data_IF_984004898619
#
_entry.id   IF_984004898619
#
_cell.length_a   1.000
_cell.length_b   1.000
_cell.length_c   1.000
_cell.angle_alpha   90.00
_cell.angle_beta   90.00
_cell.angle_gamma   90.00
#
_symmetry.space_group_name_H-M   'P 1'
#
loop_
_entity.id
_entity.type
_entity.pdbx_description
1 polymer ?
#
# COMPACT_ATOMS: atom_id res chain seq x y z
N UNK A 1 19.04 2.26 10.70
CA UNK A 1 18.30 3.22 9.82
C UNK A 1 19.02 4.49 8.86
N UNK A 2 19.89 5.33 9.62
CA UNK A 2 20.36 6.61 8.94
C UNK A 2 21.08 6.22 7.81
N UNK A 3 21.89 5.21 7.79
CA UNK A 3 22.77 4.22 6.50
C UNK A 3 21.58 3.97 5.30
N UNK A 4 20.51 3.49 5.63
CA UNK A 4 19.31 2.70 4.82
C UNK A 4 18.46 4.42 4.34
N UNK A 5 18.16 5.28 5.03
CA UNK A 5 17.96 6.74 4.62
C UNK A 5 18.70 6.95 3.85
N UNK A 6 19.95 7.09 3.96
CA UNK A 6 21.33 7.83 2.91
C UNK A 6 21.40 7.13 1.76
N UNK A 7 21.05 5.89 1.93
CA UNK A 7 20.98 5.07 0.52
C UNK A 7 19.90 5.30 -0.30
N UNK A 8 18.69 5.60 0.34
CA UNK A 8 17.38 6.14 -0.24
C UNK A 8 17.55 7.05 -0.82
N UNK A 9 17.72 8.33 -0.12
CA UNK A 9 18.35 9.59 -0.22
C UNK A 9 19.22 9.72 -1.93
N UNK A 10 20.12 9.09 -1.91
CA UNK A 10 20.96 8.73 -2.73
C UNK A 10 20.33 7.84 -3.92
N UNK A 11 19.90 7.14 -3.79
CA UNK A 11 18.86 6.48 -4.92
C UNK A 11 18.22 7.61 -5.59
N UNK A 12 16.86 8.15 -4.94
CA UNK A 12 15.95 9.23 -5.47
C UNK A 12 16.81 9.89 -5.75
N UNK A 13 18.05 10.88 -5.83
CA UNK A 13 18.80 11.70 -6.47
C UNK A 13 18.69 11.24 -7.93
N UNK A 14 19.27 9.95 -7.69
CA UNK A 14 19.98 9.18 -9.40
C UNK A 14 19.02 9.23 -10.02
N UNK A 15 17.42 8.94 -9.79
CA UNK A 15 16.44 8.84 -10.58
C UNK A 15 15.79 10.21 -10.65
N UNK A 16 16.59 11.19 -10.60
CA UNK A 16 15.91 12.64 -10.55
C UNK A 16 14.57 12.91 -10.07
N UNK A 17 14.14 12.26 -8.58
CA UNK A 17 13.85 12.75 -7.79
C UNK A 17 14.07 13.55 -6.79
N UNK A 18 13.52 14.99 -6.70
CA UNK A 18 13.46 16.04 -5.52
C UNK A 18 13.62 15.07 -4.46
N UNK A 19 14.69 15.15 -3.87
CA UNK A 19 14.96 14.76 -2.31
C UNK A 19 16.24 15.44 -1.45
N UNK A 20 15.65 16.00 -0.68
CA UNK A 20 16.71 16.70 0.82
C UNK A 20 16.89 16.12 2.42
N UNK A 21 18.06 16.05 1.99
CA UNK A 21 18.38 15.35 3.73
C UNK A 21 18.07 16.22 4.90
N UNK A 22 17.49 16.22 5.83
CA UNK A 22 17.93 17.49 6.78
C UNK A 22 18.11 16.77 7.84
N UNK A 23 19.12 17.60 8.87
CA UNK A 23 20.06 17.43 9.74
C UNK A 23 18.76 17.95 10.67
N UNK A 24 19.37 17.35 11.88
CA UNK A 24 18.58 17.86 13.67
C UNK A 24 18.69 19.35 13.24
N UNK A 25 19.15 20.33 12.95
CA UNK A 25 18.64 21.48 12.86
C UNK A 25 17.07 22.06 12.05
N UNK A 26 17.94 21.77 10.74
CA UNK A 26 16.90 21.89 9.28
C UNK A 26 15.51 21.01 10.04
N UNK A 27 15.30 20.05 10.32
CA UNK A 27 14.20 19.46 11.27
C UNK A 27 14.04 20.04 11.94
N UNK A 28 14.38 20.80 12.80
CA UNK A 28 13.75 21.26 14.20
C UNK A 28 12.69 22.72 13.84
N UNK A 29 13.53 23.45 12.90
CA UNK A 29 12.37 24.15 11.91
C UNK A 29 11.53 23.84 11.13
N UNK A 30 11.48 22.45 10.22
CA UNK A 30 10.38 22.27 9.65
C UNK A 30 9.28 21.65 9.87
N UNK A 31 10.09 20.45 11.40
CA UNK A 31 8.58 20.09 12.35
C UNK A 31 9.05 20.28 13.64
N UNK A 32 8.71 21.71 14.13
CA UNK A 32 9.10 22.63 15.28
C UNK A 32 8.25 22.04 16.73
N UNK A 33 7.13 21.19 16.53
CA UNK A 33 6.68 20.14 17.68
C UNK A 33 7.34 18.54 18.16
N UNK A 34 7.67 18.28 17.13
CA UNK A 34 8.74 17.02 17.13
C UNK A 34 9.92 16.60 18.60
N UNK A 35 10.00 15.79 18.98
CA UNK A 35 10.99 15.64 20.07
C UNK A 35 12.13 15.54 19.32
N UNK A 36 12.88 16.30 19.19
CA UNK A 36 14.33 16.39 18.97
C UNK A 36 15.46 15.98 20.26
N UNK A 37 14.65 15.96 21.56
CA UNK A 37 15.67 16.14 22.83
C UNK A 37 16.62 14.86 22.89
N UNK A 38 17.61 15.00 23.15
CA UNK A 38 18.79 13.64 23.17
C UNK A 38 18.26 12.29 23.92
N UNK A 39 17.59 12.54 25.05
CA UNK A 39 17.44 12.13 25.92
C UNK A 39 15.78 11.22 25.27
N UNK A 40 15.82 11.41 24.27
CA UNK A 40 14.16 10.97 23.74
C UNK A 40 15.17 9.21 23.77
N UNK A 41 13.73 8.65 23.72
CA UNK A 41 13.54 6.94 24.01
C UNK A 41 14.60 6.77 22.74
N UNK A 42 14.42 7.13 21.41
CA UNK A 42 14.73 6.99 19.93
C UNK A 42 15.06 8.39 19.46
N UNK A 43 16.23 8.68 19.83
CA UNK A 43 16.64 9.81 18.86
C UNK A 43 16.49 10.32 17.63
N UNK A 44 15.82 11.14 17.28
CA UNK A 44 16.53 11.25 15.61
C UNK A 44 17.13 12.10 15.70
N UNK A 45 18.01 11.42 14.21
CA UNK A 45 19.59 12.47 13.76
C UNK A 45 18.94 13.02 12.65
N UNK A 46 17.85 12.50 11.83
CA UNK A 46 18.15 13.61 10.81
C UNK A 46 16.35 13.26 10.25
N UNK A 47 16.34 13.51 8.90
CA UNK A 47 15.45 13.28 8.23
C UNK A 47 15.59 13.11 6.37
N UNK A 48 15.01 12.26 5.96
CA UNK A 48 14.56 12.43 4.29
C UNK A 48 13.29 13.26 4.03
N UNK A 49 13.51 14.59 3.40
CA UNK A 49 12.36 15.28 2.66
C UNK A 49 12.22 14.91 1.52
N UNK A 50 11.11 15.04 0.90
CA UNK A 50 10.55 14.89 -0.24
C UNK A 50 9.71 16.19 -0.40
N UNK A 51 10.73 17.62 -1.01
CA UNK A 51 9.71 18.31 -0.56
C UNK A 51 8.25 18.60 -2.35
N UNK A 52 8.56 17.85 -3.49
CA UNK A 52 7.52 17.85 -4.16
C UNK A 52 6.42 16.59 -3.59
N UNK A 53 6.48 16.07 -2.21
CA UNK A 53 5.38 14.94 -1.85
C UNK A 53 4.51 16.16 -1.20
N UNK A 54 3.04 14.96 -1.38
CA UNK A 54 1.81 15.76 -0.26
C UNK A 54 1.19 14.40 -0.56
N UNK A 55 -0.18 15.08 -0.09
CA UNK A 55 -1.42 13.82 0.16
C UNK A 55 -2.69 14.02 -0.94
N UNK A 56 -2.60 13.28 -1.29
CA UNK A 56 -3.98 12.94 -2.08
C UNK A 56 -5.11 12.02 -1.51
N UNK A 57 -6.13 12.54 -2.17
CA UNK A 57 -7.53 12.13 -2.32
C UNK A 57 -7.47 10.60 -2.43
N UNK A 58 -7.49 10.24 -2.23
CA UNK A 58 -7.62 8.72 -2.45
C UNK A 58 -8.92 8.17 -3.34
N UNK A 59 -9.76 8.45 -2.98
CA UNK A 59 -11.50 7.98 -3.18
C UNK A 59 -11.93 9.15 -4.60
N UNK A 60 -11.15 10.75 -4.50
CA UNK A 60 -11.05 11.37 -5.82
C UNK A 60 -10.27 10.68 -6.78
N UNK A 61 -9.06 10.08 -6.36
CA UNK A 61 -7.69 9.44 -7.38
C UNK A 61 -8.55 8.21 -8.11
N UNK A 62 -9.52 7.37 -6.93
CA UNK A 62 -10.32 6.37 -7.63
C UNK A 62 -11.49 6.12 -8.63
N UNK A 63 -12.14 7.32 -8.13
CA UNK A 63 -13.64 8.13 -9.30
C UNK A 63 -12.81 8.88 -10.29
N UNK A 64 -11.82 9.20 -10.68
CA UNK A 64 -10.80 9.70 -11.46
C UNK A 64 -10.87 8.82 -12.73
N UNK A 65 -9.97 8.00 -12.36
CA UNK A 65 -9.87 6.48 -13.26
C UNK A 65 -11.13 5.95 -13.21
N UNK A 66 -11.78 6.02 -12.49
CA UNK A 66 -13.25 5.10 -12.89
C UNK A 66 -13.88 6.25 -14.05
N UNK A 67 -14.56 7.52 -13.88
CA UNK A 67 -14.98 8.50 -14.98
C UNK A 67 -13.67 8.51 -15.82
N UNK A 68 -12.64 8.55 -15.99
CA UNK A 68 -11.56 8.21 -17.33
C UNK A 68 -12.08 6.61 -17.95
N UNK A 69 -12.34 5.42 -17.61
CA UNK A 69 -12.64 4.55 -17.99
C UNK A 69 -13.86 4.33 -18.45
N UNK A 70 -14.97 4.72 -18.08
CA UNK A 70 -16.09 5.33 -18.64
C UNK A 70 -16.28 5.67 -19.46
N UNK A 71 -15.93 7.10 -19.90
CA UNK A 71 -16.03 8.15 -21.09
C UNK A 71 -15.05 7.00 -22.06
N UNK A 72 -14.45 5.56 -22.05
CA UNK A 72 -13.93 5.05 -23.22
C UNK A 72 -14.66 3.70 -23.30
N UNK A 73 -15.85 3.66 -22.95
CA UNK A 73 -16.37 2.66 -22.73
C UNK A 73 -16.58 1.47 -22.37
N UNK A 74 -16.02 1.96 -20.94
CA UNK A 74 -15.43 0.37 -20.18
C UNK A 74 -16.85 1.28 -19.17
N UNK A 75 -17.22 -0.49 -19.38
CA UNK A 75 -19.21 -1.04 -17.97
C UNK A 75 -18.37 -0.91 -16.88
N UNK A 76 -18.67 -0.19 -15.86
CA UNK A 76 -18.49 -0.36 -14.32
C UNK A 76 -19.48 -1.19 -13.56
N UNK A 77 -19.50 -1.79 -13.28
CA UNK A 77 -21.03 -2.70 -12.64
C UNK A 77 -20.45 -3.19 -11.11
N UNK A 78 -21.17 -1.84 -10.49
CA UNK A 78 -21.41 -1.90 -8.80
C UNK A 78 -22.03 -3.31 -8.11
N UNK A 79 -21.86 -3.42 -6.90
CA UNK A 79 -22.45 -4.66 -6.16
C UNK A 79 -22.52 -5.63 -6.94
N UNK A 80 -21.46 -6.06 -7.74
CA UNK A 80 -21.28 -7.33 -8.38
C UNK A 80 -20.23 -8.29 -8.12
N UNK A 81 -20.21 -9.02 -7.48
CA UNK A 81 -19.54 -9.85 -6.40
C UNK A 81 -19.13 -10.87 -7.44
N UNK A 82 -17.52 -11.42 -7.76
CA UNK A 82 -16.75 -12.49 -8.46
C UNK A 82 -17.19 -13.79 -7.42
N UNK A 83 -18.11 -14.83 -7.60
CA UNK A 83 -18.06 -15.84 -6.80
C UNK A 83 -17.60 -17.31 -8.10
N UNK A 84 -16.86 -17.01 -8.67
CA UNK A 84 -16.16 -18.08 -9.50
C UNK A 84 -15.74 -17.90 -10.83
N UNK A 85 -15.21 -18.68 -11.15
CA UNK A 85 -14.71 -18.45 -12.75
C UNK A 85 -14.81 -19.63 -13.72
N UNK A 86 -15.48 -19.15 -14.84
CA UNK A 86 -15.83 -20.30 -15.99
C UNK A 86 -14.04 -20.86 -16.49
N UNK A 87 -14.53 -21.92 -16.56
CA UNK A 87 -13.42 -22.49 -17.89
C UNK A 87 -13.51 -23.34 -18.81
N UNK A 88 -13.24 -23.39 -19.77
CA UNK A 88 -13.60 -23.98 -21.26
C UNK A 88 -12.60 -25.67 -20.93
N UNK A 89 -13.14 -26.75 -22.08
CA UNK A 89 -12.42 -27.47 -21.67
C UNK A 89 -11.01 -28.43 -21.91
N UNK A 90 -10.23 -27.20 -22.75
CA UNK A 90 -9.10 -26.58 -22.41
C UNK A 90 -8.52 -26.30 -21.19
N UNK A 91 -8.90 -25.90 -20.56
CA UNK A 91 -8.79 -24.82 -18.89
C UNK A 91 -8.76 -23.70 -18.90
N UNK A 92 -8.93 -23.22 -20.04
CA UNK A 92 -8.58 -21.60 -20.15
C UNK A 92 -9.93 -20.91 -19.46
N UNK A 93 -9.34 -19.76 -19.40
CA UNK A 93 -10.64 -18.76 -18.85
C UNK A 93 -11.52 -18.74 -19.73
N UNK A 94 -13.02 -18.74 -19.45
CA UNK A 94 -13.98 -18.28 -20.24
C UNK A 94 -15.39 -16.94 -19.89
N UNK A 95 -14.95 -16.78 -18.58
CA UNK A 95 -15.78 -15.69 -17.89
C UNK A 95 -15.94 -15.89 -16.69
N UNK A 96 -16.37 -15.13 -15.95
CA UNK A 96 -16.44 -15.06 -14.32
C UNK A 96 -18.07 -15.41 -13.91
N UNK A 97 -18.30 -15.81 -12.57
CA UNK A 97 -19.22 -15.97 -12.13
C UNK A 97 -19.62 -15.19 -11.25
N UNK A 98 -21.08 -14.35 -11.02
CA UNK A 98 -20.67 -12.95 -9.80
C UNK A 98 -22.33 -12.94 -9.61
N UNK A 99 -23.33 -12.70 -8.73
CA UNK A 99 -23.86 -12.47 -8.00
C UNK A 99 -25.03 -11.58 -9.11
N UNK A 100 -25.00 -10.97 -10.11
CA UNK A 100 -25.91 -10.79 -11.54
C UNK A 100 -25.65 -11.58 -12.55
N UNK A 101 -24.99 -13.18 -12.58
CA UNK A 101 -24.81 -13.85 -13.29
C UNK A 101 -23.59 -14.05 -13.89
N UNK A 102 -23.86 -14.79 -15.10
CA UNK A 102 -22.43 -14.65 -15.94
C UNK A 102 -21.95 -13.96 -16.83
N UNK A 103 -20.72 -13.38 -16.99
CA UNK A 103 -20.07 -12.63 -17.49
C UNK A 103 -18.72 -13.53 -18.25
N UNK A 104 -19.19 -13.45 -19.91
CA UNK A 104 -18.58 -14.32 -20.82
C UNK A 104 -17.14 -13.46 -21.17
N UNK A 105 -15.62 -13.79 -20.99
CA UNK A 105 -14.28 -13.09 -21.54
C UNK A 105 -13.39 -13.78 -21.33
N UNK A 106 -12.60 -13.89 -22.45
CA UNK A 106 -11.74 -14.71 -22.96
C UNK A 106 -9.93 -14.75 -22.09
N UNK A 107 -10.40 -13.32 -21.22
CA UNK A 107 -9.59 -12.28 -20.44
C UNK A 107 -9.96 -12.01 -19.24
N UNK A 108 -8.99 -12.33 -18.42
CA UNK A 108 -9.50 -11.81 -16.98
C UNK A 108 -8.19 -11.38 -15.91
N UNK A 109 -8.86 -9.94 -15.89
CA UNK A 109 -7.79 -9.44 -14.63
C UNK A 109 -8.27 -9.30 -14.06
N UNK A 110 -7.71 -9.53 -12.96
CA UNK A 110 -7.27 -9.88 -11.04
C UNK A 110 -6.95 -8.51 -10.69
N UNK A 111 -7.29 -7.65 -9.74
CA UNK A 111 -6.83 -6.65 -9.11
C UNK A 111 -8.07 -6.35 -7.95
N UNK A 112 -7.41 -6.94 -6.78
CA UNK A 112 -8.67 -6.90 -5.38
C UNK A 112 -7.58 -6.74 -4.25
N UNK A 113 -6.48 -6.25 -4.60
CA UNK A 113 -5.53 -6.36 -3.18
C UNK A 113 -5.73 -6.88 -2.58
N UNK A 114 -6.12 -6.86 -0.93
CA UNK A 114 -6.29 -7.31 0.30
C UNK A 114 -7.25 -8.95 0.09
N UNK A 115 -7.91 -8.82 -0.64
CA UNK A 115 -8.59 -10.18 -1.13
C UNK A 115 -8.24 -10.76 -1.87
N UNK A 116 -6.73 -10.76 -2.56
CA UNK A 116 -6.06 -11.12 -3.68
C UNK A 116 -5.56 -13.01 -3.44
N UNK A 117 -6.09 -13.34 -2.50
CA UNK A 117 -6.04 -15.13 -1.70
C UNK A 117 -7.38 -15.81 -2.23
N UNK A 118 -8.18 -14.93 -1.69
CA UNK A 118 -9.83 -15.08 -1.89
C UNK A 118 -10.27 -15.63 -3.12
N UNK A 119 -9.89 -14.68 -3.92
CA UNK A 119 -10.61 -14.44 -5.00
C UNK A 119 -9.52 -15.38 -6.29
N UNK A 120 -8.27 -15.39 -5.52
CA UNK A 120 -7.69 -16.43 -6.84
C UNK A 120 -7.75 -17.80 -6.24
N UNK A 121 -8.26 -17.93 -4.84
CA UNK A 121 -8.53 -19.38 -4.47
C UNK A 121 -10.04 -19.88 -5.19
N UNK A 122 -10.96 -18.90 -5.32
CA UNK A 122 -12.26 -19.72 -6.54
C UNK A 122 -11.69 -19.57 -7.61
N UNK A 123 -10.54 -19.47 -8.21
CA UNK A 123 -9.63 -19.97 -9.76
C UNK A 123 -9.00 -21.30 -9.34
N UNK A 124 -9.04 -21.72 -7.91
CA UNK A 124 -8.13 -22.97 -7.94
C UNK A 124 -6.69 -22.84 -7.65
N UNK A 125 -6.29 -21.82 -7.60
CA UNK A 125 -5.14 -20.84 -7.12
C UNK A 125 -4.38 -20.65 -5.94
N UNK A 126 -3.64 -21.02 -5.48
CA UNK A 126 -2.93 -20.36 -3.95
C UNK A 126 -1.51 -19.54 -4.27
N UNK A 127 -2.03 -17.86 -4.19
CA UNK A 127 -1.02 -17.10 -4.82
C UNK A 127 0.20 -17.00 -2.86
N UNK A 128 1.21 -16.65 -3.00
CA UNK A 128 2.60 -16.41 -2.12
C UNK A 128 1.97 -15.01 -1.87
N UNK A 129 0.86 -14.80 -1.18
CA UNK A 129 -0.18 -13.67 -0.46
C UNK A 129 -0.72 -13.67 0.81
N UNK A 130 0.03 -13.28 1.68
CA UNK A 130 -1.39 -13.20 3.90
C UNK A 130 -1.82 -11.57 3.38
N UNK A 131 -2.98 -11.47 3.72
CA UNK A 131 -3.89 -10.84 4.01
C UNK A 131 -3.88 -9.78 5.62
N UNK A 132 -3.22 -8.82 5.31
CA UNK A 132 -2.99 -7.99 7.09
C UNK A 132 -3.53 -6.61 7.15
N UNK A 133 -4.42 -6.55 8.36
CA UNK A 133 -4.89 -4.99 8.30
C UNK A 133 -3.66 -4.22 8.65
N UNK A 134 -3.36 -3.09 8.23
CA UNK A 134 -3.00 -1.46 8.33
C UNK A 134 -4.03 -0.72 9.02
N UNK A 135 -3.84 -0.33 9.98
CA UNK A 135 -4.64 0.55 10.59
C UNK A 135 -4.70 2.30 11.03
N UNK A 136 -5.49 2.85 10.70
CA UNK A 136 -5.56 4.35 10.80
C UNK A 136 -6.55 4.86 12.47
N UNK A 137 -6.24 5.83 12.46
CA UNK A 137 -6.96 6.82 13.56
C UNK A 137 -6.87 8.40 13.18
N UNK A 138 -8.15 8.58 13.30
CA UNK A 138 -8.02 10.22 13.41
C UNK A 138 -9.29 10.73 15.12
N UNK A 139 -8.14 12.11 15.32
CA UNK A 139 -8.56 12.78 16.04
C UNK A 139 -9.61 13.67 15.91
N UNK A 140 -9.83 14.64 17.08
CA UNK A 140 -10.74 15.19 17.37
C UNK A 140 -10.12 16.43 16.57
N UNK A 141 -10.67 17.59 15.72
CA UNK A 141 -9.95 18.63 15.26
C UNK A 141 -9.21 19.48 16.25
N UNK A 142 -8.05 19.96 15.77
CA UNK A 142 -7.31 20.95 16.73
C UNK A 142 -6.63 22.22 15.54
N UNK A 143 -5.82 23.00 16.73
CA UNK A 143 -5.68 24.12 15.66
C UNK A 143 -4.26 23.56 14.54
N UNK A 144 -3.97 23.99 13.45
CA UNK A 144 -2.79 23.36 13.14
C UNK A 144 -1.52 23.58 13.39
N UNK A 145 -0.33 22.58 13.62
CA UNK A 145 0.72 22.71 13.94
C UNK A 145 1.36 21.74 13.10
N UNK A 146 0.85 20.94 11.92
CA UNK A 146 1.56 19.95 11.08
C UNK A 146 1.27 20.28 9.62
N UNK A 147 2.08 20.79 9.03
CA UNK A 147 2.11 20.93 7.75
C UNK A 147 2.84 19.80 6.62
N UNK A 148 2.77 18.91 6.92
CA UNK A 148 3.89 18.09 6.26
C UNK A 148 3.41 16.45 7.21
N UNK A 149 3.57 15.39 5.62
CA UNK A 149 3.18 13.97 6.33
C UNK A 149 4.99 13.57 6.93
N UNK A 150 4.49 12.96 8.19
CA UNK A 150 6.42 11.99 9.07
C UNK A 150 5.75 11.33 8.84
N UNK A 151 6.89 10.01 8.90
CA UNK A 151 6.79 8.42 8.87
C UNK A 151 8.02 8.55 8.94
N UNK A 152 7.68 7.13 9.55
CA UNK A 152 8.97 6.54 10.58
C UNK A 152 8.87 5.36 10.31
N UNK A 153 9.95 4.36 9.68
CA UNK A 153 10.26 3.03 9.78
C UNK A 153 10.55 2.36 11.01
N UNK A 154 11.27 2.85 11.90
CA UNK A 154 11.77 2.58 12.88
C UNK A 154 10.48 1.97 13.82
N UNK A 155 9.71 3.01 14.14
CA UNK A 155 8.40 3.26 15.12
C UNK A 155 6.69 2.70 14.00
N UNK A 156 7.37 2.42 13.08
CA UNK A 156 6.15 1.59 12.32
C UNK A 156 4.93 2.65 12.04
N UNK A 157 4.52 4.32 12.05
CA UNK A 157 3.76 5.10 11.95
C UNK A 157 4.24 5.99 11.12
N UNK A 158 3.18 6.76 10.82
CA UNK A 158 2.80 8.06 10.05
C UNK A 158 1.75 8.98 10.76
N UNK A 159 1.94 10.55 10.57
CA UNK A 159 1.38 11.49 11.09
C UNK A 159 1.10 12.23 10.76
N UNK A 160 -0.19 13.10 9.71
CA UNK A 160 -0.41 13.69 9.24
C UNK A 160 -1.64 15.13 9.70
N UNK A 161 -1.43 16.21 9.21
CA UNK A 161 -3.09 17.07 9.71
C UNK A 161 -3.57 17.02 8.67
N UNK A 162 -4.92 17.17 8.69
CA UNK A 162 -5.91 17.05 7.77
C UNK A 162 -6.46 19.04 7.41
N UNK A 163 -6.33 19.33 6.41
CA UNK A 163 -6.82 21.07 6.50
C UNK A 163 -8.18 21.59 6.63
N UNK A 164 -8.74 20.14 7.96
CA UNK A 164 -9.59 20.70 9.10
C UNK A 164 -9.04 20.55 10.12
N UNK A 165 -8.16 20.64 10.58
CA UNK A 165 -7.41 20.06 11.59
C UNK A 165 -7.48 18.77 12.09
N UNK A 166 -8.21 17.98 11.95
CA UNK A 166 -7.73 16.70 12.29
C UNK A 166 -6.15 15.85 12.60
N UNK A 167 -5.96 15.22 13.37
CA UNK A 167 -4.66 14.56 13.41
C UNK A 167 -5.09 12.72 12.74
N UNK A 168 -4.51 12.55 11.70
CA UNK A 168 -4.68 11.39 10.93
C UNK A 168 -3.08 10.98 11.68
N UNK A 169 -3.55 9.72 12.22
CA UNK A 169 -2.19 8.47 12.89
C UNK A 169 -2.44 7.21 12.52
N UNK A 170 -1.47 6.52 11.81
CA UNK A 170 -1.62 5.26 11.23
C UNK A 170 -0.25 4.63 11.11
N UNK A 171 0.03 3.26 11.04
CA UNK A 171 0.82 2.22 10.99
C UNK A 171 0.65 0.68 11.75
N UNK A 172 1.70 0.17 11.94
CA UNK A 172 1.45 -0.90 12.78
C UNK A 172 0.89 -2.08 11.97
N UNK A 173 1.18 -3.46 11.73
CA UNK A 173 0.29 -4.41 10.87
C UNK A 173 -0.23 -5.40 12.01
N UNK A 174 -1.30 -6.54 12.33
CA UNK A 174 -1.52 -6.81 12.62
C UNK A 174 -0.81 -8.21 12.17
N UNK A 175 -0.21 -9.54 13.66
CA UNK A 175 0.49 -10.03 13.17
C UNK A 175 0.19 -11.70 12.95
N UNK A 176 -1.24 -11.36 11.73
CA UNK A 176 -1.75 -12.26 11.11
C UNK A 176 -2.62 -12.15 10.22
N UNK A 177 -3.38 -13.16 9.68
CA UNK A 177 -3.66 -13.44 8.89
C UNK A 177 -5.01 -12.71 8.57
N UNK A 178 -6.13 -11.77 8.42
CA UNK A 178 -7.23 -11.52 8.39
C UNK A 178 -7.83 -10.27 7.38
N UNK A 179 -9.45 -9.97 6.77
CA UNK A 179 -10.12 -9.56 6.11
C UNK A 179 -11.04 -8.39 7.46
N UNK A 180 -10.72 -8.57 8.51
CA UNK A 180 -11.16 -7.40 9.04
C UNK A 180 -10.47 -5.72 8.83
N UNK A 181 -11.90 -4.64 8.86
CA UNK A 181 -11.75 -3.59 8.38
C UNK A 181 -11.84 -2.55 9.76
N UNK A 182 -12.13 -3.12 11.19
CA UNK A 182 -12.22 -2.54 12.36
C UNK A 182 -10.61 -2.71 13.27
N UNK A 183 -9.97 -1.73 13.34
CA UNK A 183 -8.97 -1.73 14.20
C UNK A 183 -9.24 -2.13 15.51
N UNK A 184 -7.42 -2.85 15.54
CA UNK A 184 -7.41 -3.58 17.00
C UNK A 184 -6.87 -2.41 17.91
N UNK A 185 -7.31 -2.97 19.53
CA UNK A 185 -6.76 -2.16 20.74
C UNK A 185 -5.01 -2.00 21.16
N UNK A 186 -4.68 -3.42 21.23
CA UNK A 186 -2.77 -3.57 20.82
C UNK A 186 -2.10 -2.42 19.89
N UNK A 187 -2.78 -2.38 18.64
CA UNK A 187 -2.42 -1.73 16.96
C UNK A 187 -2.35 -0.08 17.50
N UNK A 188 -3.67 0.13 18.17
CA UNK A 188 -3.77 1.87 18.86
C UNK A 188 -2.82 2.16 19.76
N UNK A 189 -3.09 1.09 20.51
CA UNK A 189 -1.82 1.71 22.07
C UNK A 189 -0.35 1.78 21.82
N UNK A 190 0.04 0.79 20.70
CA UNK A 190 1.50 0.56 20.19
C UNK A 190 1.64 1.68 19.14
N UNK A 191 0.89 2.37 18.56
CA UNK A 191 0.89 3.55 17.59
C UNK A 191 1.08 4.90 18.37
N UNK A 192 0.25 4.65 19.00
CA UNK A 192 -0.01 6.17 20.07
C UNK A 192 0.94 6.49 21.12
N UNK A 193 1.40 5.31 21.35
CA UNK A 193 2.58 5.53 22.18
C UNK A 193 3.76 5.48 21.49
N UNK A 194 4.23 5.16 20.35
CA UNK A 194 4.81 5.58 19.66
C UNK A 194 5.12 7.10 18.69
N UNK A 195 3.69 7.80 18.77
CA UNK A 195 3.48 8.64 18.55
C UNK A 195 3.93 10.08 19.16
N UNK A 196 3.49 9.63 20.53
CA UNK A 196 3.44 10.51 21.87
C UNK A 196 5.08 10.79 21.49
N UNK A 197 5.52 9.70 21.71
CA UNK A 197 7.04 9.72 21.86
C UNK A 197 7.78 10.80 20.92
N UNK A 198 7.30 10.56 20.16
CA UNK A 198 7.74 11.70 18.95
C UNK A 198 7.03 12.93 18.70
N UNK A 199 5.84 13.28 19.12
CA UNK A 199 4.95 14.31 18.99
C UNK A 199 4.23 14.68 20.71
N UNK A 200 4.83 14.95 21.39
CA UNK A 200 4.34 14.69 23.09
C UNK A 200 3.08 16.13 23.36
N UNK A 201 2.69 16.76 22.27
CA UNK A 201 1.44 17.60 22.10
C UNK A 201 0.49 17.20 21.72
N UNK A 202 0.47 15.81 21.31
CA UNK A 202 -0.72 14.83 20.71
C UNK A 202 -1.39 14.20 21.98
N UNK A 203 -0.50 14.31 23.13
CA UNK A 203 -0.99 13.49 24.42
C UNK A 203 -2.23 13.43 24.85
N UNK A 204 -2.77 14.55 24.35
CA UNK A 204 -3.98 14.95 25.07
C UNK A 204 -5.39 15.05 24.04
N UNK A 205 -5.05 14.40 22.43
CA UNK A 205 -6.03 14.54 21.54
C UNK A 205 -7.22 13.02 22.19
N UNK A 206 -8.67 13.31 21.23
CA UNK A 206 -8.51 12.10 21.89
C UNK A 206 -9.49 11.29 20.33
N UNK A 207 -9.08 10.40 19.99
CA UNK A 207 -9.28 9.19 18.84
C UNK A 207 -11.04 9.19 18.92
N UNK A 208 -11.62 9.87 17.57
CA UNK A 208 -12.68 9.93 16.79
C UNK A 208 -13.50 8.72 16.42
N UNK A 209 -12.21 8.14 15.54
CA UNK A 209 -12.38 7.04 14.57
C UNK A 209 -11.44 6.13 14.34
N UNK A 210 -11.55 4.98 14.52
CA UNK A 210 -10.92 3.61 13.84
C UNK A 210 -10.97 2.82 12.72
N UNK A 211 -10.03 2.50 12.02
CA UNK A 211 -10.50 1.82 10.63
C UNK A 211 -9.62 0.98 10.33
N UNK A 212 -9.68 -0.47 9.63
CA UNK A 212 -8.44 -0.48 8.92
C UNK A 212 -8.63 -1.04 7.41
N UNK A 213 -7.42 -0.90 6.65
CA UNK A 213 -7.55 -1.29 5.22
C UNK A 213 -7.26 -3.04 5.39
N UNK A 214 -7.52 -3.57 4.53
CA UNK A 214 -6.48 -5.38 4.21
C UNK A 214 -5.21 -4.84 2.88
N UNK A 215 -4.21 -4.89 3.41
CA UNK A 215 -3.57 -5.62 2.42
C UNK A 215 -3.00 -6.76 1.90
N UNK A 216 -2.60 -7.03 1.24
CA UNK A 216 -2.00 -7.96 0.21
C UNK A 216 -0.58 -7.76 0.51
N UNK A 217 0.28 -8.87 1.22
CA UNK A 217 2.14 -8.73 1.61
C UNK A 217 2.35 -10.03 0.89
N UNK A 218 3.08 -9.90 -0.04
CA UNK A 218 4.05 -11.10 -0.71
C UNK A 218 4.92 -11.06 0.15
N UNK A 219 5.92 -12.16 -0.04
CA UNK A 219 7.22 -12.77 0.97
C UNK A 219 8.08 -11.97 0.77
N UNK A 220 8.70 -11.34 -0.88
CA UNK A 220 9.46 -10.38 -0.96
C UNK A 220 9.58 -8.90 -1.00
N UNK A 221 8.20 -8.28 -0.26
CA UNK A 221 7.69 -7.14 -0.63
C UNK A 221 7.37 -6.45 -2.12
N UNK A 222 6.88 -7.14 -2.71
CA UNK A 222 7.42 -6.59 -4.19
C UNK A 222 5.98 -7.29 -4.89
N UNK A 223 5.12 -6.76 -5.85
CA UNK A 223 4.35 -6.96 -6.38
C UNK A 223 3.96 -8.33 -7.33
N UNK A 224 3.17 -8.82 -7.76
CA UNK A 224 3.13 -9.59 -8.88
C UNK A 224 1.90 -9.05 -10.21
N UNK A 225 2.64 -9.12 -11.49
CA UNK A 225 2.10 -8.61 -12.22
C UNK A 225 2.09 -9.24 -13.34
N UNK A 226 1.40 -9.76 -14.02
CA UNK A 226 1.21 -10.08 -14.88
C UNK A 226 0.52 -11.13 -15.17
N UNK A 227 0.95 -12.48 -15.85
CA UNK A 227 0.01 -14.20 -16.60
C UNK A 227 -0.30 -15.06 -15.48
N UNK A 228 -1.17 -15.34 -14.92
CA UNK A 228 -1.14 -16.68 -14.36
C UNK A 228 -0.96 -18.31 -15.04
N UNK A 229 -0.55 -19.39 -14.14
CA UNK A 229 -0.97 -20.70 -15.02
C UNK A 229 -1.77 -20.90 -15.48
N UNK A 230 -2.94 -20.44 -15.49
CA UNK A 230 -4.61 -20.64 -15.94
C UNK A 230 -4.56 -19.75 -17.09
N UNK A 231 -4.51 -20.44 -18.29
CA UNK A 231 -4.52 -19.55 -19.63
C UNK A 231 -6.05 -18.55 -19.44
N UNK A 232 -5.62 -17.68 -20.26
CA UNK A 232 -6.68 -16.28 -19.97
C UNK A 232 -6.78 -15.78 -18.88
N UNK A 233 -6.42 -15.72 -17.36
CA UNK A 233 -6.24 -15.60 -16.30
C UNK A 233 -5.33 -14.58 -15.86
N UNK A 234 -4.99 -13.43 -15.45
CA UNK A 234 -4.13 -12.38 -15.08
C UNK A 234 -4.21 -11.95 -13.80
N UNK A 235 -3.07 -11.06 -13.39
CA UNK A 235 -3.31 -11.40 -12.04
C UNK A 235 -2.47 -9.79 -11.61
N UNK A 236 -2.62 -8.49 -10.81
CA UNK A 236 -2.08 -7.79 -10.35
C UNK A 236 -2.35 -7.47 -8.84
N UNK A 237 -1.44 -7.55 -8.24
CA UNK A 237 -1.79 -7.20 -6.40
C UNK A 237 -0.39 -7.89 -5.81
N UNK A 238 -0.43 -7.87 -4.55
CA UNK A 238 0.88 -8.40 -4.18
C UNK A 238 1.72 -7.05 -3.45
N UNK A 239 0.76 -5.71 -3.54
CA UNK A 239 1.59 -4.76 -3.62
C UNK A 239 2.04 -4.03 -1.98
N UNK A 240 2.16 -4.60 -1.24
CA UNK A 240 2.41 -4.35 0.31
C UNK A 240 2.11 -2.69 0.43
N UNK A 241 3.12 -2.00 0.97
CA UNK A 241 2.77 -0.36 0.97
C UNK A 241 2.81 0.20 -0.41
N UNK A 242 3.60 -0.66 -1.87
CA UNK A 242 3.54 0.33 -2.41
C UNK A 242 2.58 0.83 -3.47
N UNK A 243 1.31 0.17 -3.39
CA UNK A 243 0.59 0.11 -4.12
C UNK A 243 -0.44 1.39 -4.67
N UNK A 244 -0.53 2.56 -3.79
CA UNK A 244 -1.31 3.62 -4.16
C UNK A 244 -0.57 4.51 -5.20
N UNK A 245 0.88 4.60 -4.95
CA UNK A 245 1.40 5.35 -5.31
C UNK A 245 1.87 4.51 -6.82
N UNK A 246 1.90 3.43 -6.99
CA UNK A 246 2.09 3.15 -8.01
C UNK A 246 1.27 3.29 -9.20
N UNK A 247 -0.49 2.69 -8.79
CA UNK A 247 -1.19 2.57 -8.77
C UNK A 247 -0.87 3.22 -10.99
N UNK A 248 -0.73 4.76 -11.33
CA UNK A 248 -0.65 5.25 -12.76
C UNK A 248 -0.16 3.72 -13.65
N UNK A 249 1.45 3.50 -13.05
CA UNK A 249 2.03 3.06 -14.05
C UNK A 249 2.25 0.99 -13.70
N UNK A 250 1.09 0.48 -13.00
CA UNK A 250 0.92 -0.80 -12.48
C UNK A 250 -0.67 -0.71 -13.58
N UNK A 251 -0.99 -0.09 -13.41
CA UNK A 251 -2.43 -0.55 -14.55
C UNK A 251 -2.25 -0.17 -15.95
N UNK A 252 -1.30 0.42 -15.89
CA UNK A 252 -0.57 0.40 -17.22
C UNK A 252 0.10 -0.43 -17.86
N UNK A 253 1.06 -1.16 -17.39
CA UNK A 253 2.24 -2.61 -17.24
C UNK A 253 1.03 -3.57 -17.46
N UNK A 254 -0.18 -3.36 -16.28
CA UNK A 254 -1.09 -4.66 -16.60
C UNK A 254 -2.27 -4.72 -17.62
N UNK A 255 -2.18 -3.55 -17.95
CA UNK A 255 -3.04 -3.30 -19.48
C UNK A 255 -2.88 -4.14 -20.47
N UNK A 256 -1.35 -3.36 -20.84
CA UNK A 256 -0.14 -3.58 -21.62
C UNK A 256 -0.13 -5.30 -21.56
N UNK A 257 0.01 -6.21 -20.55
CA UNK A 257 0.34 -7.57 -20.54
C UNK A 257 -1.24 -8.24 -21.01
N UNK A 258 -2.03 -7.60 -20.63
CA UNK A 258 -3.45 -8.37 -21.10
C UNK A 258 -3.70 -8.20 -22.24
N UNK A 259 -3.45 -7.22 -22.82
CA UNK A 259 -3.79 -6.76 -24.66
C UNK A 259 -2.41 -7.67 -25.64
N UNK A 260 -1.32 -7.72 -25.05
CA UNK A 260 -0.56 -8.37 -26.05
C UNK A 260 -0.18 -9.76 -25.60
N UNK A 261 -0.20 -10.14 -24.70
CA UNK A 261 0.04 -11.19 -24.02
C UNK A 261 1.44 -11.45 -23.33
N UNK A 262 2.06 -10.33 -22.93
CA UNK A 262 3.63 -10.18 -22.64
C UNK A 262 4.28 -9.01 -21.95
N UNK A 263 4.91 -9.28 -20.69
CA UNK A 263 5.01 -8.47 -19.82
C UNK A 263 5.59 -6.73 -20.49
N UNK A 264 5.21 -6.16 -20.07
CA UNK A 264 5.89 -4.92 -20.74
C UNK A 264 7.26 -4.64 -19.20
N UNK A 265 8.53 -3.94 -20.47
CA UNK A 265 9.74 -4.43 -19.53
C UNK A 265 9.56 -3.54 -17.77
N UNK A 266 9.05 -2.46 -18.18
CA UNK A 266 9.06 -2.16 -16.52
C UNK A 266 8.61 -3.34 -15.08
N UNK A 267 7.56 -4.68 -15.99
CA UNK A 267 6.72 -5.26 -14.95
C UNK A 267 7.54 -6.61 -14.98
N UNK A 268 8.67 -6.79 -16.05
CA UNK A 268 8.92 -8.36 -16.32
C UNK A 268 9.77 -8.92 -15.26
N UNK A 269 10.27 -8.74 -14.34
CA UNK A 269 10.92 -8.92 -13.34
C UNK A 269 9.65 -9.44 -12.21
N UNK A 270 8.19 -8.47 -12.28
CA UNK A 270 7.20 -9.39 -11.37
C UNK A 270 6.22 -10.26 -11.59
N UNK A 271 7.00 -11.22 -12.19
CA UNK A 271 6.03 -12.40 -12.47
C UNK A 271 5.49 -13.40 -11.38
N UNK A 272 4.19 -14.15 -11.36
CA UNK A 272 4.11 -15.02 -10.50
C UNK A 272 5.48 -16.10 -9.70
N UNK A 273 5.82 -16.46 -11.18
CA UNK A 273 6.45 -18.02 -11.20
C UNK A 273 8.47 -17.47 -10.47
N UNK A 274 8.54 -16.24 -10.01
CA UNK A 274 9.63 -15.86 -9.34
C UNK A 274 9.59 -16.58 -8.33
N UNK A 275 8.76 -16.63 -7.42
CA UNK A 275 8.57 -17.74 -6.50
C UNK A 275 9.22 -19.15 -6.40
N UNK A 276 8.70 -19.46 -7.66
CA UNK A 276 9.05 -20.66 -7.76
C UNK A 276 10.46 -21.15 -8.03
N UNK A 277 11.51 -20.39 -8.66
CA UNK A 277 12.59 -20.08 -9.21
C UNK A 277 13.63 -19.19 -8.39
N UNK A 278 12.88 -19.21 -6.66
CA UNK A 278 13.72 -18.22 -6.21
C UNK A 278 14.15 -16.97 -6.54
N UNK A 279 14.08 -16.33 -7.36
CA UNK A 279 14.32 -14.83 -8.07
C UNK A 279 13.69 -14.16 -7.38
N UNK A 280 13.58 -13.94 -5.80
CA UNK A 280 12.45 -12.73 -5.17
C UNK A 280 13.18 -11.42 -5.63
N UNK A 281 12.35 -10.51 -5.26
CA UNK A 281 13.12 -9.12 -5.51
C UNK A 281 12.64 -8.41 -4.05
N UNK A 282 14.53 -8.17 -3.86
CA UNK A 282 14.29 -7.71 -2.22
C UNK A 282 13.84 -6.13 -2.20
N UNK A 283 12.57 -5.84 -2.48
CA UNK A 283 12.57 -4.76 -1.87
C UNK A 283 12.95 -3.91 -0.81
N UNK A 284 13.44 -3.88 -0.01
CA UNK A 284 13.94 -3.48 1.10
C UNK A 284 13.33 -2.31 1.64
N UNK A 285 12.70 -2.49 2.83
CA UNK A 285 11.69 -1.61 3.27
C UNK A 285 9.98 -1.25 2.62
N UNK A 286 9.66 -2.30 1.78
CA UNK A 286 8.65 -2.43 1.31
C UNK A 286 7.61 -4.00 1.64
N UNK A 287 8.34 -4.90 2.22
CA UNK A 287 8.07 -6.09 3.06
C UNK A 287 7.63 -5.99 4.19
N UNK A 288 7.30 -7.42 4.46
CA UNK A 288 6.83 -7.31 6.24
C UNK A 288 8.03 -7.45 7.12
N UNK A 289 8.51 -6.11 7.86
CA UNK A 289 9.15 -6.61 8.72
C UNK A 289 9.11 -7.25 9.97
N UNK A 290 9.38 -8.48 9.86
CA UNK A 290 9.49 -9.22 11.27
C UNK A 290 9.22 -8.49 12.86
N UNK A 291 8.33 -8.29 13.34
CA UNK A 291 8.69 -7.67 14.89
C UNK A 291 9.74 -8.45 15.44
N UNK A 292 10.50 -7.53 15.57
CA UNK A 292 12.00 -8.04 16.82
C UNK A 292 11.28 -7.91 18.23
N UNK A 293 10.84 -9.56 18.57
CA UNK A 293 9.84 -9.84 19.79
C UNK A 293 10.97 -9.84 20.65
#
# INVERSE_FOLDING_TARGET
EMEATMRRYNALRLYGIAAEFLDRAALARRVPDMNLGRDARWPILGALSQPRGGVARHDAVAWGFARGADNRGVDIIQNCEVTGFQRGADGRVTGVLTTRGPIASDKVGVAVAGHSGHVMGLAGMRLPIESHLLQAFVSEPVKPFLDVVVSTGALHFYISQTDKGEVLLGGGLDGYNSYGQRGTMPNIHEVTAAAIEMFPNISRLKWMRQWAGVMDMTMDGSPIIGKTPIPGLFFDGGWCYGGFKATPASGWCFAHTIATGEPHPLNAAFTLDRFGRSAVIDEKGAGPYPKAH
#
